data_IF_759183534203
#
_entry.id   IF_759183534203
#
_cell.length_a   1.000
_cell.length_b   1.000
_cell.length_c   1.000
_cell.angle_alpha   90.00
_cell.angle_beta   90.00
_cell.angle_gamma   90.00
#
_symmetry.space_group_name_H-M   'P 1'
#
loop_
_entity.id
_entity.type
_entity.pdbx_description
1 polymer ?
#
# COMPACT_ATOMS: atom_id res chain seq x y z
N UNK A 1 7.26 -28.46 13.78
CA UNK A 1 8.48 -28.09 13.02
C UNK A 1 7.99 -27.14 11.83
N UNK A 2 7.10 -28.01 10.59
CA UNK A 2 6.81 -27.08 9.34
C UNK A 2 6.38 -25.77 9.80
N UNK A 3 5.18 -25.64 10.66
CA UNK A 3 4.58 -24.40 11.11
C UNK A 3 5.28 -23.55 11.69
N UNK A 4 6.25 -23.62 12.22
CA UNK A 4 6.84 -22.81 13.05
C UNK A 4 7.79 -22.04 11.58
N UNK A 5 8.47 -22.80 10.85
CA UNK A 5 9.57 -22.34 9.89
C UNK A 5 8.47 -21.19 9.17
N UNK A 6 7.46 -22.12 8.61
CA UNK A 6 6.46 -20.94 8.00
C UNK A 6 6.21 -19.90 8.62
N UNK A 7 5.75 -19.40 9.68
CA UNK A 7 5.48 -18.60 10.49
C UNK A 7 6.48 -17.71 10.30
N UNK A 8 7.43 -17.78 10.95
CA UNK A 8 8.99 -17.61 10.83
C UNK A 8 9.52 -16.67 9.13
N UNK A 9 9.38 -17.54 8.46
CA UNK A 9 9.47 -16.98 7.08
C UNK A 9 8.47 -15.43 6.82
N UNK A 10 6.93 -15.73 7.23
CA UNK A 10 6.67 -14.54 7.06
C UNK A 10 6.32 -13.82 7.70
N UNK A 11 6.61 -13.75 8.88
CA UNK A 11 7.79 -12.87 10.08
C UNK A 11 8.96 -11.52 9.42
N UNK A 12 9.43 -12.76 8.85
CA UNK A 12 10.84 -12.23 7.72
C UNK A 12 10.40 -11.57 6.63
N UNK A 13 9.15 -11.83 6.10
CA UNK A 13 9.08 -11.00 4.92
C UNK A 13 8.40 -9.74 5.65
N UNK A 14 7.19 -9.53 6.58
CA UNK A 14 6.75 -8.82 7.24
C UNK A 14 7.73 -7.97 7.17
N UNK A 15 8.99 -8.07 8.50
CA UNK A 15 9.56 -7.29 8.80
C UNK A 15 10.62 -6.62 7.50
N UNK A 16 11.20 -7.41 6.35
CA UNK A 16 11.85 -6.85 5.47
C UNK A 16 11.15 -5.94 4.53
N UNK A 17 9.60 -6.21 4.41
CA UNK A 17 8.91 -4.71 3.85
C UNK A 17 8.76 -3.77 4.55
N UNK A 18 8.67 -3.74 5.81
CA UNK A 18 8.38 -2.51 6.68
C UNK A 18 10.21 -1.91 7.03
N UNK A 19 11.02 -2.54 6.80
CA UNK A 19 12.69 -1.62 6.35
C UNK A 19 12.70 -0.74 5.01
N UNK A 20 11.84 -1.87 4.38
CA UNK A 20 11.63 -0.72 3.04
C UNK A 20 10.82 0.40 2.86
N UNK A 21 9.20 0.03 3.66
CA UNK A 21 8.50 1.31 3.86
C UNK A 21 9.09 2.38 4.86
N UNK A 22 9.91 2.26 5.47
CA UNK A 22 10.81 2.87 6.62
C UNK A 22 12.14 3.76 5.96
N UNK A 23 12.68 2.71 5.22
CA UNK A 23 13.34 3.87 4.25
C UNK A 23 12.95 4.73 3.42
N UNK A 24 11.73 4.47 2.77
CA UNK A 24 10.88 5.71 1.92
C UNK A 24 9.79 6.21 2.88
N UNK A 25 9.68 6.63 4.48
CA UNK A 25 8.84 6.99 4.87
C UNK A 25 9.57 9.00 5.27
N UNK A 26 8.53 9.36 5.10
CA UNK A 26 8.44 10.61 5.53
C UNK A 26 8.36 10.30 7.54
N UNK A 27 8.44 11.74 7.68
CA UNK A 27 7.99 12.16 9.10
C UNK A 27 6.94 10.97 9.55
N UNK A 28 5.95 11.54 9.09
CA UNK A 28 4.52 11.76 9.21
C UNK A 28 4.58 9.51 9.06
N UNK A 29 4.60 9.39 8.18
CA UNK A 29 4.66 7.62 7.74
C UNK A 29 5.57 7.14 9.01
N UNK A 30 6.58 7.61 9.56
CA UNK A 30 7.39 6.89 10.54
C UNK A 30 6.47 6.72 11.93
N UNK A 31 5.49 7.82 12.48
CA UNK A 31 5.02 7.58 13.74
C UNK A 31 3.63 6.85 13.13
N UNK A 32 2.59 6.61 12.41
CA UNK A 32 2.20 5.53 11.77
C UNK A 32 2.73 4.50 11.85
N UNK A 33 3.89 3.91 11.46
CA UNK A 33 4.88 2.65 11.55
C UNK A 33 4.93 2.71 12.99
N UNK A 34 5.46 3.31 13.73
CA UNK A 34 5.86 3.37 15.07
C UNK A 34 4.62 2.67 15.82
N UNK A 35 3.44 3.56 15.89
CA UNK A 35 2.09 3.20 16.00
C UNK A 35 1.38 1.51 16.02
N UNK A 36 1.65 1.11 14.63
CA UNK A 36 1.64 -0.32 14.04
C UNK A 36 2.65 -1.53 14.92
N UNK A 37 3.97 -1.15 14.80
CA UNK A 37 4.89 -1.91 15.93
C UNK A 37 4.61 -2.02 17.39
N UNK A 38 3.80 -0.99 18.00
CA UNK A 38 3.13 -0.75 19.17
C UNK A 38 2.13 -1.76 19.25
N UNK A 39 1.07 -1.53 18.56
CA UNK A 39 -0.52 -2.05 17.93
C UNK A 39 0.04 -3.82 18.06
N UNK A 40 1.02 -3.88 17.65
CA UNK A 40 1.84 -5.20 17.53
C UNK A 40 2.52 -6.31 18.39
N UNK A 41 2.96 -5.51 19.29
CA UNK A 41 3.50 -5.70 20.27
C UNK A 41 5.29 -5.65 19.71
N UNK A 42 5.55 -5.39 18.87
CA UNK A 42 7.07 -5.40 18.77
C UNK A 42 7.50 -3.66 19.35
N UNK A 43 6.96 -3.22 19.74
CA UNK A 43 7.45 -1.31 20.62
C UNK A 43 6.72 -1.90 21.97
N UNK A 44 7.32 -1.45 23.04
CA UNK A 44 6.72 -1.28 24.03
C UNK A 44 5.99 0.07 24.16
N UNK A 45 4.88 0.46 24.47
CA UNK A 45 3.96 1.84 24.11
C UNK A 45 4.59 2.56 25.31
N UNK A 46 5.37 3.48 25.43
CA UNK A 46 5.60 4.84 26.12
C UNK A 46 4.53 4.89 27.47
N UNK A 47 4.44 4.83 28.22
CA UNK A 47 3.25 4.85 29.29
C UNK A 47 3.14 6.73 29.19
N UNK A 48 1.74 7.17 29.39
CA UNK A 48 1.38 8.62 29.22
C UNK A 48 1.56 8.96 27.75
N UNK A 49 1.37 8.57 26.70
CA UNK A 49 1.34 8.83 25.05
C UNK A 49 -0.22 9.03 24.83
N UNK A 50 -1.48 8.19 25.66
CA UNK A 50 -2.64 7.69 25.37
C UNK A 50 -3.16 8.86 25.92
N UNK A 51 -2.60 10.19 26.74
CA UNK A 51 -3.96 10.69 27.19
C UNK A 51 -3.82 12.26 26.22
N UNK A 52 -2.83 12.34 25.62
CA UNK A 52 -2.23 13.83 24.84
C UNK A 52 -2.57 13.57 23.02
N UNK A 53 -2.73 12.62 22.54
CA UNK A 53 -3.30 12.34 20.84
C UNK A 53 -4.14 13.12 20.46
N UNK A 54 -4.57 14.24 20.89
CA UNK A 54 -5.72 14.73 20.24
C UNK A 54 -5.90 13.95 18.84
N UNK A 55 -6.97 14.32 18.62
CA UNK A 55 -8.06 13.36 17.04
C UNK A 55 -6.62 12.77 16.45
N UNK A 56 -6.10 11.61 16.50
CA UNK A 56 -5.33 11.19 15.41
C UNK A 56 -5.67 12.00 14.41
N UNK A 57 -4.46 12.31 13.46
CA UNK A 57 -5.12 12.59 11.98
C UNK A 57 -5.32 11.12 11.37
N UNK A 58 -6.76 11.29 10.43
CA UNK A 58 -6.63 9.99 9.60
C UNK A 58 -5.37 10.14 9.27
N UNK A 59 -4.72 8.52 8.63
CA UNK A 59 -3.75 7.83 8.29
C UNK A 59 -4.20 8.88 6.22
N UNK A 60 -2.56 9.13 5.73
CA UNK A 60 -2.82 9.79 4.23
C UNK A 60 -1.88 8.96 3.40
N UNK A 61 -2.29 8.00 2.64
CA UNK A 61 -2.27 7.34 1.73
C UNK A 61 -1.80 8.68 0.47
N UNK A 62 -0.25 8.27 0.14
CA UNK A 62 0.08 9.68 -1.37
C UNK A 62 -0.94 9.80 -2.22
N UNK A 63 -1.02 10.53 -2.62
CA UNK A 63 -1.51 11.20 -3.81
C UNK A 63 -0.86 11.07 -5.44
N UNK A 64 -1.10 10.52 -6.14
CA UNK A 64 0.08 10.53 -7.70
C UNK A 64 -1.62 10.99 -8.69
N UNK A 65 -1.03 11.37 -9.87
CA UNK A 65 -1.55 11.88 -10.92
C UNK A 65 -1.40 10.83 -11.56
N UNK A 66 -2.05 10.60 -12.48
CA UNK A 66 -1.75 9.77 -13.83
C UNK A 66 -1.24 10.65 -15.08
N UNK A 67 -1.31 10.29 -16.11
CA UNK A 67 -0.76 10.44 -17.58
C UNK A 67 -1.99 11.77 -17.98
N UNK A 68 -3.39 11.33 -17.91
CA UNK A 68 -4.70 11.61 -18.03
C UNK A 68 -5.38 12.71 -16.72
N UNK A 69 -4.08 12.87 -15.87
CA UNK A 69 -4.70 13.45 -14.56
C UNK A 69 -5.71 12.81 -13.90
N UNK A 70 -5.94 11.09 -13.84
CA UNK A 70 -6.39 10.51 -13.06
C UNK A 70 -5.85 10.84 -11.73
N UNK A 71 -6.80 10.63 -10.32
CA UNK A 71 -5.82 10.57 -9.00
C UNK A 71 -5.82 8.93 -8.90
N UNK A 72 -4.83 8.26 -8.24
CA UNK A 72 -4.13 7.14 -7.74
C UNK A 72 -3.54 7.86 -6.55
N UNK A 73 -3.97 6.85 -5.51
CA UNK A 73 -4.01 6.83 -3.82
C UNK A 73 -2.71 5.46 -3.80
N UNK A 74 -1.77 5.70 -2.59
CA UNK A 74 -0.47 4.42 -2.41
C UNK A 74 -0.45 4.94 -1.32
N UNK A 75 -1.02 3.78 -0.47
CA UNK A 75 -0.41 3.01 1.22
C UNK A 75 0.77 3.02 1.61
N UNK A 76 1.56 3.98 1.90
CA UNK A 76 2.94 3.87 2.02
C UNK A 76 3.02 2.77 3.59
N UNK A 77 2.54 2.13 4.35
CA UNK A 77 2.77 1.43 5.51
C UNK A 77 1.05 0.65 5.63
N UNK A 78 1.10 -0.09 6.22
CA UNK A 78 -0.17 -1.19 6.49
C UNK A 78 -1.02 -0.27 6.81
N UNK A 79 -0.84 0.52 7.66
CA UNK A 79 -2.06 1.57 8.43
C UNK A 79 -2.84 2.13 7.46
N UNK A 80 -2.15 3.28 6.12
CA UNK A 80 -2.60 3.36 5.54
C UNK A 80 -3.21 2.84 4.09
N UNK A 81 -2.36 1.36 3.78
CA UNK A 81 -2.91 0.30 3.08
C UNK A 81 -4.27 -0.35 3.85
N UNK A 82 -4.80 -0.06 5.13
CA UNK A 82 -5.79 -0.74 5.54
C UNK A 82 -7.14 0.78 5.45
N UNK A 83 -6.31 1.46 5.71
CA UNK A 83 -7.26 2.87 5.25
C UNK A 83 -7.77 3.22 4.11
N UNK A 84 -6.57 2.89 3.57
CA UNK A 84 -7.37 3.21 2.12
C UNK A 84 -8.12 2.19 1.38
N UNK A 85 -7.96 0.84 1.53
CA UNK A 85 -8.80 0.21 0.44
C UNK A 85 -9.78 0.02 1.78
N UNK A 86 -10.47 0.02 2.96
CA UNK A 86 -11.28 -0.26 3.79
C UNK A 86 -11.96 0.99 3.65
N UNK A 87 -11.58 1.75 3.91
CA UNK A 87 -12.16 3.28 4.28
C UNK A 87 -12.48 4.45 3.32
N UNK A 88 -11.34 4.98 2.79
CA UNK A 88 -11.39 5.62 1.58
C UNK A 88 -11.12 5.45 0.45
N UNK A 89 -11.84 4.44 -0.59
CA UNK A 89 -11.79 4.06 -1.40
C UNK A 89 -13.15 3.95 -1.71
N UNK A 90 -13.97 3.77 -2.75
CA UNK A 90 -14.91 3.99 -3.38
C UNK A 90 -15.41 2.50 -3.62
N UNK A 91 -15.87 1.57 -3.39
CA UNK A 91 -16.76 0.18 -4.26
C UNK A 91 -16.36 0.13 -5.32
N UNK A 92 -16.68 1.19 -6.39
CA UNK A 92 -16.43 0.50 -7.72
C UNK A 92 -15.21 0.82 -8.36
N UNK A 93 -14.08 1.88 -7.58
CA UNK A 93 -12.97 2.10 -8.05
C UNK A 93 -11.86 0.82 -7.90
N UNK A 94 -10.80 0.86 -8.86
CA UNK A 94 -9.88 -0.05 -9.18
C UNK A 94 -8.77 0.26 -8.28
N UNK A 95 -8.76 -1.53 -7.46
CA UNK A 95 -7.14 -1.64 -6.70
C UNK A 95 -6.68 -2.18 -6.98
N UNK A 96 -5.11 -2.28 -6.82
CA UNK A 96 -4.07 -3.15 -7.31
C UNK A 96 -3.28 -2.84 -6.22
N UNK A 97 -2.30 -4.30 -6.70
CA UNK A 97 -1.35 -5.01 -5.59
C UNK A 97 -0.07 -6.32 -6.80
N UNK A 98 0.68 -6.03 -5.79
CA UNK A 98 2.22 -6.85 -6.64
C UNK A 98 1.77 -8.49 -6.56
N UNK A 99 1.27 -9.11 -6.87
CA UNK A 99 1.05 -10.71 -7.31
C UNK A 99 2.05 -11.16 -6.03
N UNK A 100 1.53 -11.96 -5.41
CA UNK A 100 2.51 -13.17 -4.46
C UNK A 100 3.36 -11.83 -3.33
N UNK A 101 4.04 -10.76 -3.53
CA UNK A 101 4.75 -10.54 -2.84
C UNK A 101 4.23 -8.80 -1.77
N UNK A 102 5.27 -8.95 -1.01
CA UNK A 102 4.43 -7.68 0.01
C UNK A 102 4.64 -6.28 -0.24
N UNK A 103 4.00 -5.76 -0.71
CA UNK A 103 3.40 -4.27 -1.48
C UNK A 103 2.57 -3.32 -0.68
N UNK A 104 2.47 -1.92 -1.27
CA UNK A 104 1.79 -1.03 -1.27
C UNK A 104 0.47 -1.30 -2.34
N UNK A 105 -0.90 -0.92 -0.98
CA UNK A 105 -2.46 -0.97 -1.89
C UNK A 105 -2.34 0.59 -2.90
N UNK A 106 -2.28 0.22 -3.94
CA UNK A 106 -2.89 1.48 -4.82
C UNK A 106 -4.10 1.19 -5.13
N UNK A 107 -4.77 2.36 -5.38
CA UNK A 107 -6.04 2.99 -5.83
C UNK A 107 -5.95 3.95 -6.95
N UNK A 108 -7.12 3.24 -8.01
CA UNK A 108 -7.28 4.25 -9.07
C UNK A 108 -8.63 5.25 -8.97
N UNK A 109 -8.59 6.52 -8.55
CA UNK A 109 -9.86 6.99 -8.10
C UNK A 109 -10.57 7.14 -9.43
N UNK A 110 -11.08 5.74 -10.39
CA UNK A 110 -11.84 5.67 -11.37
C UNK A 110 -12.95 4.19 -11.00
N UNK A 111 -13.85 4.26 -11.71
CA UNK A 111 -14.61 2.84 -11.83
C UNK A 111 -14.00 2.55 -13.39
N UNK A 112 -13.46 3.23 -14.94
CA UNK A 112 -13.37 2.74 -15.58
C UNK A 112 -11.78 3.23 -16.55
N UNK A 113 -10.84 3.09 -15.64
CA UNK A 113 -9.72 3.68 -16.35
C UNK A 113 -9.15 3.35 -17.46
N UNK A 114 -8.32 4.37 -18.07
CA UNK A 114 -7.79 4.22 -19.38
C UNK A 114 -6.73 2.59 -19.24
N UNK A 115 -6.42 2.33 -20.42
CA UNK A 115 -5.44 1.06 -20.16
C UNK A 115 -3.98 1.67 -19.85
N UNK A 116 -3.45 3.13 -20.12
CA UNK A 116 -2.52 3.52 -19.55
C UNK A 116 -2.18 3.92 -18.05
N UNK A 117 -3.45 4.48 -17.72
CA UNK A 117 -3.65 4.91 -16.18
C UNK A 117 -3.41 3.65 -15.21
N UNK A 118 -4.02 2.43 -16.20
CA UNK A 118 -4.06 1.58 -15.28
C UNK A 118 -2.47 0.56 -15.04
N UNK A 119 -1.88 0.73 -16.05
CA UNK A 119 -0.38 0.78 -16.16
C UNK A 119 0.51 1.48 -15.34
N UNK A 120 0.49 2.85 -15.21
CA UNK A 120 0.83 3.69 -14.78
C UNK A 120 0.39 3.30 -13.06
N UNK A 121 -0.87 2.82 -12.69
CA UNK A 121 -0.77 2.18 -11.41
C UNK A 121 -0.12 1.11 -10.97
N UNK A 122 0.10 0.46 -11.84
CA UNK A 122 0.22 -0.77 -12.18
C UNK A 122 2.23 -0.90 -11.70
N UNK A 123 2.86 0.42 -12.15
CA UNK A 123 4.08 0.48 -12.00
C UNK A 123 4.34 1.46 -10.71
N UNK A 124 3.13 2.06 -10.07
CA UNK A 124 3.39 2.43 -9.03
C UNK A 124 3.40 0.87 -7.47
N UNK A 125 2.56 0.06 -8.05
CA UNK A 125 2.33 -0.98 -7.33
C UNK A 125 3.18 -2.04 -7.08
N UNK A 126 4.26 -2.37 -8.51
CA UNK A 126 5.49 -2.85 -8.62
C UNK A 126 6.63 -2.54 -7.64
N UNK A 127 7.13 -0.90 -7.91
CA UNK A 127 7.47 0.10 -7.60
C UNK A 127 7.35 -0.22 -5.66
N UNK A 128 6.60 -0.32 -5.07
CA UNK A 128 6.21 0.03 -3.86
C UNK A 128 5.74 -1.33 -3.72
N UNK A 129 6.68 -2.37 -3.71
CA UNK A 129 6.75 -3.93 -3.25
C UNK A 129 8.02 -4.10 -3.15
N UNK A 130 7.91 -5.39 -2.65
CA UNK A 130 9.36 -6.33 -2.58
C UNK A 130 9.84 -6.33 -3.91
N UNK A 131 9.20 -6.46 -4.80
CA UNK A 131 9.36 -6.77 -6.45
C UNK A 131 9.66 -5.59 -6.87
N UNK A 132 10.55 -4.89 -6.60
CA UNK A 132 11.14 -3.05 -7.05
C UNK A 132 12.19 -2.81 -7.98
N UNK A 133 12.84 -4.68 -7.64
CA UNK A 133 14.19 -4.37 -8.53
C UNK A 133 13.89 -5.34 -9.28
N UNK A 134 12.99 -5.87 -9.73
CA UNK A 134 12.69 -7.29 -10.70
C UNK A 134 12.81 -6.67 -11.91
N UNK A 135 13.02 -7.28 -12.91
CA UNK A 135 12.60 -6.77 -14.40
C UNK A 135 11.63 -7.04 -14.94
N UNK A 136 10.59 -8.02 -14.11
CA UNK A 136 9.41 -7.96 -14.23
C UNK A 136 8.29 -8.37 -13.88
N UNK A 137 7.40 -7.68 -13.01
CA UNK A 137 6.69 -7.74 -11.52
C UNK A 137 4.93 -8.21 -12.41
N UNK A 138 4.19 -8.90 -11.91
CA UNK A 138 2.91 -9.51 -11.87
C UNK A 138 2.13 -8.27 -11.08
N UNK A 139 1.14 -7.62 -11.32
CA UNK A 139 0.09 -6.79 -10.86
C UNK A 139 -0.87 -7.42 -10.97
N UNK A 140 -1.94 -7.85 -10.07
CA UNK A 140 -2.99 -7.97 -9.60
C UNK A 140 -3.91 -6.70 -9.49
N UNK A 141 -4.89 -6.63 -10.34
CA UNK A 141 -6.24 -5.88 -9.99
C UNK A 141 -7.76 -6.25 -9.61
N UNK A 142 -8.37 -5.38 -9.41
CA UNK A 142 -9.62 -5.67 -9.26
C UNK A 142 -10.71 -4.90 -8.82
N UNK A 143 -12.33 -4.77 -8.69
CA UNK A 143 -12.73 -3.85 -8.04
C UNK A 143 -12.51 -3.98 -6.32
N UNK A 144 -12.45 -2.11 -5.80
CA UNK A 144 -12.67 -2.22 -4.15
C UNK A 144 -13.32 -3.17 -3.55
N UNK A 145 -14.72 -3.35 -4.37
CA UNK A 145 -15.76 -4.33 -3.49
C UNK A 145 -15.54 -5.86 -3.69
N UNK A 146 -14.56 -6.50 -4.23
CA UNK A 146 -13.70 -7.51 -3.72
C UNK A 146 -13.02 -7.61 -3.09
N UNK A 147 -12.10 -6.50 -2.40
CA UNK A 147 -11.19 -7.01 -1.39
C UNK A 147 -11.68 -7.16 -0.25
N UNK A 148 -11.68 -7.77 0.77
CA UNK A 148 -12.10 -7.71 2.16
C UNK A 148 -10.59 -8.08 3.22
N UNK A 149 -10.78 -7.41 4.49
CA UNK A 149 -10.10 -8.27 5.24
C UNK A 149 -10.89 -9.44 6.14
N UNK A 150 -10.23 -10.47 6.06
CA UNK A 150 -10.71 -11.32 7.50
C UNK A 150 -10.59 -10.68 8.67
N UNK A 151 -11.70 -11.59 9.59
CA UNK A 151 -11.63 -10.90 11.01
C UNK A 151 -10.38 -11.21 11.67
N UNK A 152 -9.71 -10.43 12.18
CA UNK A 152 -8.56 -11.05 13.38
C UNK A 152 -7.16 -10.97 12.16
N UNK A 153 -7.44 -10.69 11.04
CA UNK A 153 -5.80 -10.42 9.94
C UNK A 153 -5.05 -8.87 10.68
N UNK A 154 -3.90 -8.90 10.35
CA UNK A 154 -3.15 -8.01 10.81
C UNK A 154 -3.47 -6.91 10.00
N UNK A 155 -3.18 -5.39 10.16
CA UNK A 155 -3.18 -4.34 9.23
C UNK A 155 -2.80 -4.47 8.15
N UNK A 156 -3.68 -4.40 7.16
CA UNK A 156 -3.10 -4.45 5.53
C UNK A 156 -3.28 -5.65 5.05
N UNK A 157 -3.36 -6.60 5.89
CA UNK A 157 -3.70 -7.58 4.99
C UNK A 157 -5.22 -8.19 4.65
N UNK A 158 -5.13 -8.11 3.58
CA UNK A 158 -6.44 -8.34 2.42
C UNK A 158 -6.50 -9.81 1.99
N UNK A 159 -7.84 -10.39 1.39
CA UNK A 159 -7.91 -11.04 0.50
C UNK A 159 -8.93 -10.67 -0.73
N UNK A 160 -9.18 -11.53 -1.84
CA UNK A 160 -9.18 -10.75 -3.05
C UNK A 160 -10.26 -11.80 -4.04
N UNK A 161 -11.01 -11.33 -4.94
CA UNK A 161 -11.11 -11.99 -5.62
C UNK A 161 -11.64 -11.43 -7.32
N UNK A 162 -12.05 -12.11 -8.05
CA UNK A 162 -12.23 -11.33 -9.68
C UNK A 162 -11.31 -10.86 -10.21
N UNK A 163 -10.16 -10.95 -9.87
CA UNK A 163 -8.37 -10.45 -10.33
C UNK A 163 -8.20 -10.49 -11.82
N UNK A 164 -7.92 -9.43 -12.40
CA UNK A 164 -6.73 -9.52 -13.61
C UNK A 164 -5.80 -9.27 -13.24
N UNK A 165 -4.49 -10.01 -14.05
CA UNK A 165 -3.43 -9.53 -14.07
C UNK A 165 -2.63 -8.68 -15.09
N UNK A 166 -1.91 -7.64 -14.63
CA UNK A 166 -0.81 -7.13 -15.97
C UNK A 166 0.63 -7.44 -15.34
N UNK A 167 1.02 -6.96 -16.12
CA UNK A 167 2.28 -6.95 -16.03
C UNK A 167 3.30 -5.91 -16.53
N UNK A 168 4.39 -5.78 -15.78
CA UNK A 168 4.93 -4.17 -15.28
C UNK A 168 6.65 -4.16 -15.34
N UNK A 169 7.39 -3.63 -15.71
CA UNK A 169 8.52 -3.34 -15.01
C UNK A 169 8.85 -2.09 -14.15
N UNK A 170 8.95 -1.78 -12.91
CA UNK A 170 8.86 -0.76 -12.04
C UNK A 170 10.26 0.40 -13.38
N UNK A 171 9.38 1.58 -13.15
CA UNK A 171 10.01 2.83 -13.59
C UNK A 171 10.09 3.75 -12.45
N UNK A 172 11.10 4.42 -12.34
CA UNK A 172 11.38 4.74 -11.05
C UNK A 172 11.33 6.61 -11.58
N UNK A 173 11.75 6.65 -13.22
CA UNK A 173 11.62 8.09 -13.40
C UNK A 173 10.08 8.35 -13.91
N UNK A 174 8.93 7.45 -14.24
CA UNK A 174 7.51 7.54 -14.04
C UNK A 174 6.76 8.03 -12.96
N UNK A 175 7.64 7.11 -11.64
CA UNK A 175 6.98 7.18 -9.95
C UNK A 175 7.24 8.59 -9.81
N UNK A 176 8.53 9.43 -10.27
CA UNK A 176 8.55 10.92 -10.11
C UNK A 176 7.77 11.44 -10.84
N UNK A 177 7.85 11.52 -12.09
CA UNK A 177 6.79 12.35 -12.99
C UNK A 177 5.49 12.40 -12.43
N UNK A 178 5.11 11.13 -12.01
CA UNK A 178 3.36 11.44 -11.30
C UNK A 178 3.50 11.93 -9.86
N UNK A 179 4.44 11.59 -9.16
CA UNK A 179 4.38 12.51 -7.85
C UNK A 179 4.53 13.98 -7.73
N UNK A 180 5.45 14.44 -8.84
CA UNK A 180 5.46 16.12 -9.47
C UNK A 180 4.38 16.69 -9.90
N UNK A 181 3.73 15.71 -10.66
CA UNK A 181 2.18 16.39 -10.99
C UNK A 181 1.17 16.56 -10.57
N UNK A 182 1.10 15.48 -9.10
CA UNK A 182 -0.04 15.50 -8.31
C UNK A 182 0.91 16.97 -7.06
N UNK A 183 1.83 17.62 -7.16
CA UNK A 183 1.98 18.69 -6.38
C UNK A 183 1.89 19.52 -6.70
N UNK A 184 1.94 19.82 -8.20
CA UNK A 184 2.10 21.07 -9.35
C UNK A 184 0.33 21.34 -9.29
N UNK A 185 -0.51 20.78 -8.93
CA UNK A 185 -2.32 21.04 -9.16
C UNK A 185 -2.78 21.17 -7.54
N UNK A 186 -1.69 21.48 -6.68
CA UNK A 186 -1.98 21.02 -5.15
C UNK A 186 -1.72 22.63 -4.78
#
# INVERSE_FOLDING_TARGET
MKTQLEQTEKELEYLSLLHEQIRMASAKDLDEIKEELAEQGYLKEKPGRREKSGKQAAPAPEQFLASDGTPILVGKNNKQNEYLTMRLARKEEVWLHAKNVPGSHVVIRSSEPSEETLLEAAHLAAYYSKARNSGNVDVDYTKVKYVRKPNGAKPGFVIYDHQKTVRVTPDTDLVAKMRKASRTQG
#
